data_IF_721091515555
#
_entry.id   IF_721091515555
#
_cell.length_a   1.000
_cell.length_b   1.000
_cell.length_c   1.000
_cell.angle_alpha   90.00
_cell.angle_beta   90.00
_cell.angle_gamma   90.00
#
_symmetry.space_group_name_H-M   'P 1'
#
loop_
_entity.id
_entity.type
_entity.pdbx_description
1 polymer ?
#
# COMPACT_ATOMS: atom_id res chain seq x y z
N UNK A 1 45.60 -28.12 4.55
CA UNK A 1 44.79 -27.06 5.91
C UNK A 1 43.37 -26.81 4.65
N UNK A 2 42.43 -27.29 4.92
CA UNK A 2 41.64 -27.21 3.64
C UNK A 2 40.74 -25.90 4.36
N UNK A 3 40.47 -24.59 3.59
CA UNK A 3 39.57 -23.77 4.27
C UNK A 3 38.26 -24.36 3.42
N UNK A 4 37.08 -24.22 4.00
CA UNK A 4 35.87 -24.82 3.92
C UNK A 4 35.44 -23.57 3.96
N UNK A 5 35.63 -22.42 3.16
CA UNK A 5 34.32 -21.34 3.03
C UNK A 5 33.08 -21.82 2.73
N UNK A 6 32.23 -22.40 3.65
CA UNK A 6 30.44 -22.05 3.39
C UNK A 6 30.17 -20.98 2.83
N UNK A 7 29.88 -20.74 1.83
CA UNK A 7 29.41 -19.64 1.12
C UNK A 7 27.96 -20.28 1.48
N UNK A 8 27.46 -19.16 2.20
CA UNK A 8 25.75 -19.27 2.44
C UNK A 8 25.76 -17.96 1.39
N UNK A 9 25.41 -18.95 -0.11
CA UNK A 9 24.95 -17.85 -1.26
C UNK A 9 23.49 -17.65 -0.78
N UNK A 10 22.83 -16.67 -0.85
CA UNK A 10 21.69 -16.36 -1.21
C UNK A 10 20.84 -16.88 -2.58
N UNK A 11 20.31 -17.24 -2.67
CA UNK A 11 19.11 -17.84 -4.14
C UNK A 11 18.12 -16.55 -4.15
N UNK A 12 18.43 -15.60 -5.15
CA UNK A 12 17.46 -14.62 -5.67
C UNK A 12 16.38 -15.82 -6.22
N UNK A 13 14.91 -15.64 -6.27
CA UNK A 13 14.47 -16.19 -6.87
C UNK A 13 13.39 -14.97 -7.10
N UNK A 14 12.12 -14.73 -7.68
CA UNK A 14 11.15 -14.51 -8.01
C UNK A 14 9.67 -15.43 -8.52
N UNK A 15 8.68 -15.14 -7.26
CA UNK A 15 7.59 -15.90 -7.25
C UNK A 15 6.63 -14.85 -8.10
N UNK A 16 5.87 -15.53 -9.12
CA UNK A 16 4.57 -14.77 -10.15
C UNK A 16 3.66 -15.83 -9.28
N UNK A 17 2.78 -14.20 -8.66
CA UNK A 17 1.44 -15.03 -8.60
C UNK A 17 0.46 -14.12 -9.14
N UNK A 18 -1.10 -15.10 -9.41
CA UNK A 18 -2.43 -14.51 -9.91
C UNK A 18 -3.17 -13.77 -8.80
N UNK A 19 -4.12 -13.82 -9.19
CA UNK A 19 -5.49 -13.27 -8.56
C UNK A 19 -5.94 -14.54 -7.83
N UNK A 20 -6.62 -14.72 -6.79
CA UNK A 20 -7.32 -15.84 -6.88
C UNK A 20 -8.46 -15.35 -6.95
N UNK A 21 -9.62 -17.00 -7.27
CA UNK A 21 -10.48 -16.84 -8.17
C UNK A 21 -12.05 -15.95 -6.79
N UNK A 22 -11.94 -15.59 -5.42
CA UNK A 22 -12.52 -14.67 -4.58
C UNK A 22 -12.00 -13.51 -4.36
N UNK A 23 -10.86 -13.19 -5.26
CA UNK A 23 -10.05 -12.09 -4.97
C UNK A 23 -10.93 -10.97 -6.45
N UNK A 24 -11.17 -12.02 -7.48
CA UNK A 24 -11.68 -11.28 -8.94
C UNK A 24 -13.08 -11.22 -8.97
N UNK A 25 -13.97 -11.93 -8.15
CA UNK A 25 -14.87 -12.25 -7.54
C UNK A 25 -15.59 -10.89 -6.94
N UNK A 26 -14.72 -10.57 -6.23
CA UNK A 26 -15.35 -9.46 -5.12
C UNK A 26 -15.02 -7.72 -6.28
N UNK A 27 -14.06 -7.95 -7.17
CA UNK A 27 -14.46 -6.48 -8.21
C UNK A 27 -15.31 -6.69 -9.31
N UNK A 28 -15.65 -8.19 -9.38
CA UNK A 28 -16.63 -8.34 -10.22
C UNK A 28 -17.46 -7.46 -10.96
N UNK A 29 -17.84 -7.05 -12.09
CA UNK A 29 -19.04 -5.83 -12.33
C UNK A 29 -19.46 -4.85 -10.96
N UNK A 30 -18.69 -4.57 -10.66
CA UNK A 30 -17.69 -3.22 -10.13
C UNK A 30 -17.08 -2.48 -11.01
N UNK A 31 -17.30 -0.87 -11.03
CA UNK A 31 -17.00 0.23 -11.73
C UNK A 31 -16.50 0.99 -10.66
N UNK A 32 -15.28 1.91 -11.59
CA UNK A 32 -14.81 2.67 -10.54
C UNK A 32 -15.12 3.72 -10.71
N UNK A 33 -15.70 5.19 -9.66
CA UNK A 33 -15.97 6.17 -9.59
C UNK A 33 -15.74 7.11 -8.40
N UNK A 34 -15.85 8.53 -8.73
CA UNK A 34 -16.05 9.46 -8.12
C UNK A 34 -17.01 9.70 -6.88
N UNK A 35 -17.15 9.70 -5.63
CA UNK A 35 -18.16 10.40 -4.70
C UNK A 35 -18.47 11.57 -5.40
N UNK A 36 -19.98 11.86 -5.18
CA UNK A 36 -20.60 12.90 -4.96
C UNK A 36 -20.20 13.85 -3.81
N UNK A 37 -19.78 15.35 -4.31
CA UNK A 37 -19.49 16.18 -2.67
C UNK A 37 -20.65 16.08 -1.62
N UNK A 38 -21.77 15.64 -2.11
CA UNK A 38 -22.73 15.36 -0.75
C UNK A 38 -22.77 14.19 0.14
N UNK A 39 -21.99 13.64 -0.69
CA UNK A 39 -21.31 12.11 -0.10
C UNK A 39 -19.89 11.97 0.63
N UNK A 40 -19.37 13.09 0.57
CA UNK A 40 -17.58 12.84 0.84
C UNK A 40 -18.06 13.18 2.88
N UNK A 41 -16.69 12.19 2.95
CA UNK A 41 -16.51 12.34 4.52
C UNK A 41 -16.19 13.60 4.88
N UNK A 42 -16.43 13.30 6.47
CA UNK A 42 -15.38 14.48 7.04
C UNK A 42 -14.28 14.41 7.63
N UNK A 43 -12.96 15.60 6.89
CA UNK A 43 -11.58 15.50 7.04
C UNK A 43 -11.19 15.86 8.38
N UNK A 44 -10.40 15.62 8.82
CA UNK A 44 -9.70 16.43 10.09
C UNK A 44 -8.77 17.18 9.50
N UNK A 45 -8.60 18.18 10.46
CA UNK A 45 -6.95 19.49 10.20
C UNK A 45 -6.10 18.87 9.67
N UNK A 46 -5.44 19.98 8.61
CA UNK A 46 -4.62 19.25 7.34
C UNK A 46 -4.99 18.39 6.53
N UNK A 47 -5.93 18.31 6.50
CA UNK A 47 -6.69 17.50 5.19
C UNK A 47 -7.99 17.81 4.65
N UNK A 48 -7.69 18.16 3.44
CA UNK A 48 -8.94 18.77 2.65
C UNK A 48 -9.55 18.13 1.67
N UNK A 49 -10.63 18.14 1.12
CA UNK A 49 -10.77 17.55 -0.29
C UNK A 49 -10.27 18.02 -1.49
N UNK A 50 -10.06 17.37 -1.89
CA UNK A 50 -9.21 17.86 -3.48
C UNK A 50 -9.73 18.67 -4.06
N UNK A 51 -8.75 19.69 -5.01
CA UNK A 51 -9.70 20.67 -5.63
C UNK A 51 -10.27 19.79 -6.97
N UNK A 52 -11.14 20.88 -7.75
CA UNK A 52 -11.63 19.97 -8.64
C UNK A 52 -10.97 19.72 -10.03
N UNK A 53 -9.42 20.31 -10.21
CA UNK A 53 -8.43 20.12 -11.21
C UNK A 53 -8.45 19.17 -11.03
N UNK A 54 -7.20 18.51 -9.76
CA UNK A 54 -7.30 17.31 -9.51
C UNK A 54 -8.57 16.41 -9.74
N UNK A 55 -9.42 16.59 -9.25
CA UNK A 55 -10.58 15.35 -9.07
C UNK A 55 -10.68 14.99 -11.13
N UNK A 56 -10.86 16.12 -11.34
CA UNK A 56 -11.05 15.84 -13.24
C UNK A 56 -10.10 15.39 -13.60
N UNK A 57 -8.53 14.87 -13.13
CA UNK A 57 -7.24 14.45 -13.96
C UNK A 57 -7.56 12.87 -13.16
N UNK A 58 -8.12 12.70 -11.41
CA UNK A 58 -8.17 11.38 -11.39
C UNK A 58 -9.17 10.33 -11.61
N UNK A 59 -10.83 11.44 -12.14
CA UNK A 59 -11.64 10.95 -13.05
C UNK A 59 -11.18 10.65 -14.35
N UNK A 60 -10.27 11.61 -15.18
CA UNK A 60 -10.00 11.02 -16.77
C UNK A 60 -9.15 9.45 -16.17
N UNK A 61 -8.89 9.03 -15.33
CA UNK A 61 -8.24 7.63 -15.46
C UNK A 61 -9.27 6.31 -15.14
N UNK A 62 -10.53 6.77 -15.03
CA UNK A 62 -11.77 6.13 -15.11
C UNK A 62 -11.82 4.93 -16.01
N UNK A 63 -12.03 5.05 -17.07
CA UNK A 63 -11.86 4.38 -18.16
C UNK A 63 -11.15 3.35 -18.50
N UNK A 64 -9.80 3.78 -17.80
CA UNK A 64 -8.56 2.63 -17.89
C UNK A 64 -8.68 1.66 -17.13
N UNK A 65 -9.29 2.69 -15.36
CA UNK A 65 -9.39 1.30 -14.41
C UNK A 65 -10.74 0.59 -14.67
N UNK A 66 -11.48 0.47 -15.42
CA UNK A 66 -12.57 -0.13 -15.63
C UNK A 66 -12.07 -0.89 -16.95
N UNK A 67 -11.22 -0.37 -17.73
CA UNK A 67 -10.75 -1.89 -19.04
C UNK A 67 -9.71 -2.84 -18.77
N UNK A 68 -8.81 -2.32 -16.88
CA UNK A 68 -8.41 -3.21 -16.30
C UNK A 68 -8.72 -4.59 -16.03
N UNK A 69 -8.33 -5.50 -16.72
CA UNK A 69 -8.67 -6.68 -16.38
C UNK A 69 -7.95 -7.58 -15.52
N UNK A 70 -8.10 -7.38 -14.08
CA UNK A 70 -7.89 -7.70 -12.75
C UNK A 70 -7.49 -9.82 -13.24
N UNK A 71 -8.23 -10.03 -13.75
CA UNK A 71 -7.71 -11.70 -14.06
C UNK A 71 -6.32 -11.88 -14.39
N UNK A 72 -5.53 -10.81 -15.22
CA UNK A 72 -4.35 -10.73 -16.03
C UNK A 72 -3.59 -10.32 -15.07
N UNK A 73 -3.90 -9.88 -14.16
CA UNK A 73 -3.19 -9.29 -13.13
C UNK A 73 -1.95 -10.23 -12.54
N UNK A 74 -0.70 -9.72 -12.56
CA UNK A 74 0.64 -10.92 -12.04
C UNK A 74 1.45 -10.36 -11.38
N UNK A 75 1.27 -10.44 -9.73
CA UNK A 75 2.37 -10.00 -9.19
C UNK A 75 3.63 -11.24 -8.75
N UNK A 76 4.70 -10.58 -8.72
CA UNK A 76 6.28 -10.52 -9.13
C UNK A 76 6.86 -10.29 -7.61
N UNK A 77 7.06 -11.13 -7.12
CA UNK A 77 7.78 -10.85 -5.53
C UNK A 77 9.09 -11.45 -5.63
N UNK A 78 10.56 -10.93 -5.41
CA UNK A 78 11.82 -11.38 -5.55
C UNK A 78 11.81 -11.82 -3.85
N UNK A 79 11.84 -13.04 -3.48
CA UNK A 79 12.10 -13.76 -2.29
C UNK A 79 13.56 -14.48 -2.53
N UNK A 80 14.41 -13.94 -1.57
CA UNK A 80 15.70 -14.56 -1.18
C UNK A 80 15.67 -15.32 0.09
N UNK A 81 15.89 -16.55 -0.31
CA UNK A 81 16.27 -17.79 0.69
C UNK A 81 17.76 -17.82 1.05
N UNK A 82 17.89 -17.54 2.62
CA UNK A 82 19.50 -18.37 2.48
C UNK A 82 19.40 -19.27 1.73
N UNK A 83 20.39 -20.10 1.24
CA UNK A 83 20.77 -21.54 0.79
C UNK A 83 21.58 -21.85 1.95
N UNK A 84 20.59 -23.19 2.40
CA UNK A 84 21.33 -23.62 3.84
C UNK A 84 21.68 -25.17 3.21
N UNK A 85 21.64 -25.46 1.92
CA UNK A 85 21.96 -26.57 1.10
C UNK A 85 20.82 -27.76 0.99
N UNK A 86 19.86 -27.28 1.38
CA UNK A 86 18.00 -28.15 0.88
C UNK A 86 17.94 -28.33 -0.23
N UNK A 87 18.42 -27.13 -1.18
CA UNK A 87 17.97 -27.27 -2.69
C UNK A 87 19.37 -28.21 -3.16
N UNK A 88 18.86 -28.67 -3.70
CA UNK A 88 20.23 -29.64 -4.71
C UNK A 88 20.77 -29.26 -5.79
N UNK A 89 22.20 -29.02 -5.87
CA UNK A 89 23.04 -28.61 -7.00
C UNK A 89 22.46 -28.94 -7.87
N UNK A 90 21.93 -29.79 -8.74
CA UNK A 90 21.38 -30.36 -9.32
C UNK A 90 20.29 -29.28 -10.10
N UNK A 91 19.43 -28.79 -9.23
CA UNK A 91 18.22 -28.35 -9.17
C UNK A 91 18.49 -26.81 -9.42
N UNK A 92 19.35 -25.97 -9.31
CA UNK A 92 20.67 -24.68 -9.15
C UNK A 92 21.13 -24.71 -11.01
N UNK A 93 21.29 -26.48 -11.52
CA UNK A 93 21.53 -25.71 -13.00
C UNK A 93 20.29 -26.29 -13.98
N UNK A 94 19.39 -26.36 -13.31
CA UNK A 94 17.62 -26.96 -13.94
C UNK A 94 17.14 -25.80 -13.50
N UNK A 95 16.38 -24.65 -14.74
CA UNK A 95 15.64 -23.65 -13.89
C UNK A 95 14.00 -24.34 -13.19
N UNK A 96 13.74 -25.85 -14.26
CA UNK A 96 12.22 -26.06 -13.57
C UNK A 96 12.42 -26.58 -12.27
N UNK A 97 13.43 -27.43 -11.70
CA UNK A 97 13.93 -28.51 -10.89
C UNK A 97 14.04 -27.39 -9.70
N UNK A 98 14.57 -26.33 -10.02
CA UNK A 98 14.78 -24.96 -8.87
C UNK A 98 13.46 -24.71 -8.68
N UNK A 99 12.29 -24.41 -9.45
CA UNK A 99 11.64 -23.70 -9.50
C UNK A 99 10.49 -24.43 -8.50
N UNK A 100 10.31 -25.93 -8.90
CA UNK A 100 10.10 -27.11 -8.22
C UNK A 100 10.08 -26.93 -6.48
N UNK A 101 11.51 -26.81 -6.51
CA UNK A 101 11.70 -27.04 -4.81
C UNK A 101 11.64 -25.66 -4.01
N UNK A 102 11.83 -24.65 -4.83
CA UNK A 102 11.47 -23.30 -4.25
C UNK A 102 9.83 -22.94 -3.86
N UNK A 103 9.34 -23.90 -4.49
CA UNK A 103 7.57 -23.68 -4.19
C UNK A 103 7.19 -25.17 -2.62
N UNK A 104 8.19 -25.30 -3.02
CA UNK A 104 8.38 -26.38 -1.67
C UNK A 104 8.97 -25.60 -0.40
N UNK A 105 10.22 -25.20 -0.61
CA UNK A 105 10.31 -24.32 0.65
C UNK A 105 9.20 -23.36 1.34
N UNK A 106 8.62 -22.79 0.27
CA UNK A 106 8.09 -21.44 0.60
C UNK A 106 6.90 -21.97 1.41
N UNK A 107 6.37 -23.58 0.90
CA UNK A 107 5.27 -24.33 1.70
C UNK A 107 5.56 -24.51 3.54
N UNK A 108 6.74 -24.05 3.79
CA UNK A 108 7.41 -24.90 4.79
C UNK A 108 7.52 -23.97 5.94
N UNK A 109 8.01 -22.88 5.72
CA UNK A 109 8.45 -21.21 6.41
C UNK A 109 7.40 -20.75 7.20
N UNK A 110 7.62 -20.96 8.98
CA UNK A 110 7.19 -20.37 9.50
C UNK A 110 7.51 -18.91 9.54
N UNK A 111 6.28 -17.94 9.70
CA UNK A 111 6.26 -16.59 9.43
C UNK A 111 5.44 -16.81 7.83
N UNK A 112 5.02 -17.92 7.31
CA UNK A 112 4.12 -17.24 6.02
C UNK A 112 4.75 -16.66 4.80
N UNK A 113 5.29 -17.06 4.15
CA UNK A 113 5.30 -16.81 2.64
C UNK A 113 4.43 -17.63 2.08
N UNK A 114 2.78 -17.33 2.38
CA UNK A 114 1.82 -17.50 1.91
C UNK A 114 1.05 -15.96 1.84
N UNK A 115 1.20 -15.62 0.73
CA UNK A 115 0.27 -14.37 0.44
C UNK A 115 -1.22 -15.20 -0.31
N UNK A 116 -1.54 -15.88 0.45
CA UNK A 116 -2.86 -16.97 0.07
C UNK A 116 -3.57 -15.35 -0.38
N UNK A 117 -3.60 -15.63 -1.70
CA UNK A 117 -4.71 -14.97 -2.36
C UNK A 117 -6.33 -15.67 -2.25
N UNK A 118 -7.14 -15.35 -1.69
CA UNK A 118 -8.11 -16.29 -1.22
C UNK A 118 -9.45 -15.28 -0.90
N UNK A 119 -9.61 -13.76 -1.34
CA UNK A 119 -9.98 -12.60 -1.31
C UNK A 119 -10.03 -12.01 0.14
N UNK A 120 -8.93 -11.80 0.52
CA UNK A 120 -8.56 -11.34 1.86
C UNK A 120 -8.45 -9.50 1.31
N UNK A 121 -9.12 -8.89 2.38
CA UNK A 121 -8.77 -6.97 2.47
C UNK A 121 -7.80 -6.94 1.61
N UNK A 122 -6.24 -7.24 2.01
CA UNK A 122 -5.07 -7.00 1.60
C UNK A 122 -4.58 -8.18 0.16
N UNK A 123 -5.65 -8.96 -0.61
CA UNK A 123 -5.51 -9.01 -1.63
C UNK A 123 -6.02 -7.94 -2.59
N UNK A 124 -7.18 -7.92 -2.12
CA UNK A 124 -7.93 -6.70 -3.52
C UNK A 124 -7.76 -5.72 -2.86
N UNK A 125 -6.99 -5.19 -1.82
CA UNK A 125 -6.07 -3.93 -1.79
C UNK A 125 -4.84 -4.27 -3.18
N UNK A 126 -4.00 -5.04 -2.92
CA UNK A 126 -3.30 -5.30 -3.81
C UNK A 126 -3.56 -5.06 -5.20
N UNK A 127 -4.81 -5.88 -5.91
CA UNK A 127 -5.17 -5.63 -7.07
C UNK A 127 -5.70 -4.42 -7.25
N UNK A 128 -5.97 -3.29 -6.38
CA UNK A 128 -6.52 -2.21 -6.71
C UNK A 128 -5.68 -1.48 -7.04
N UNK A 129 -4.40 -1.26 -6.23
CA UNK A 129 -3.11 -0.67 -6.33
C UNK A 129 -2.78 -1.06 -7.90
N UNK A 130 -2.29 -2.43 -8.38
CA UNK A 130 -2.05 -2.92 -9.57
C UNK A 130 -2.76 -2.47 -10.61
N UNK A 131 -4.40 -1.65 -10.54
CA UNK A 131 -5.15 -1.40 -11.58
C UNK A 131 -5.23 -0.15 -11.85
N UNK A 132 -4.93 0.91 -10.66
CA UNK A 132 -3.95 2.41 -10.32
C UNK A 132 -2.68 2.00 -11.28
N UNK A 133 -1.84 1.42 -10.68
CA UNK A 133 -0.43 1.26 -11.72
C UNK A 133 -0.57 1.33 -13.26
N UNK A 134 -1.51 0.14 -13.80
CA UNK A 134 -1.91 0.14 -15.16
C UNK A 134 -2.99 1.43 -15.50
N UNK A 135 -3.49 2.00 -14.83
CA UNK A 135 -3.99 3.37 -15.30
C UNK A 135 -3.20 4.43 -15.52
N UNK A 136 -2.47 4.32 -14.33
CA UNK A 136 -1.42 5.81 -14.33
C UNK A 136 -0.51 5.54 -15.80
N UNK A 137 0.39 3.95 -15.64
CA UNK A 137 0.93 3.88 -17.10
C UNK A 137 0.34 4.59 -18.61
N UNK A 138 -1.29 4.26 -18.28
CA UNK A 138 -1.74 4.98 -19.88
C UNK A 138 -1.98 6.59 -19.73
N UNK A 139 -1.72 6.87 -18.41
CA UNK A 139 -2.03 8.34 -18.72
C UNK A 139 -1.12 9.08 -19.34
N UNK A 140 -1.57 10.06 -19.85
CA UNK A 140 -0.87 11.06 -20.52
C UNK A 140 -0.14 12.25 -19.59
N UNK A 141 -1.29 12.40 -18.60
CA UNK A 141 -0.51 13.55 -18.00
C UNK A 141 -0.47 12.90 -16.03
N UNK A 142 -0.51 11.49 -16.20
CA UNK A 142 0.11 10.94 -14.83
C UNK A 142 1.24 10.02 -15.31
N UNK A 143 2.08 10.11 -14.24
CA UNK A 143 2.95 8.69 -14.15
C UNK A 143 3.79 7.85 -12.93
N UNK A 144 4.20 6.20 -13.03
CA UNK A 144 4.17 5.84 -12.30
C UNK A 144 5.31 6.42 -11.02
N UNK A 145 5.10 6.14 -9.99
CA UNK A 145 6.83 6.69 -9.30
C UNK A 145 8.08 5.92 -9.47
N UNK A 146 8.81 6.65 -8.77
CA UNK A 146 10.10 6.07 -8.82
C UNK A 146 10.51 5.96 -7.63
N UNK A 147 10.83 5.02 -7.08
CA UNK A 147 11.62 5.29 -6.16
C UNK A 147 12.85 6.29 -5.78
N UNK A 148 12.47 7.27 -4.68
CA UNK A 148 13.07 8.08 -4.18
C UNK A 148 14.19 7.67 -3.17
N UNK A 149 15.06 8.47 -2.29
CA UNK A 149 15.54 8.26 -1.42
C UNK A 149 16.40 9.28 -0.88
N UNK A 150 16.21 9.74 0.28
CA UNK A 150 16.51 11.27 0.49
C UNK A 150 17.38 10.67 2.10
N UNK A 151 18.78 11.04 2.33
CA UNK A 151 19.35 10.95 3.71
C UNK A 151 18.55 12.02 4.58
N UNK A 152 18.09 11.73 5.83
CA UNK A 152 17.37 13.06 6.97
C UNK A 152 18.28 12.83 7.93
N UNK A 153 18.70 14.21 8.07
CA UNK A 153 19.75 14.58 9.58
C UNK A 153 19.76 14.03 10.37
N UNK A 154 18.01 14.55 11.09
CA UNK A 154 17.63 13.81 12.37
C UNK A 154 18.11 12.24 12.85
N UNK A 155 17.40 11.94 11.94
CA UNK A 155 17.82 10.73 12.13
C UNK A 155 19.08 9.60 11.68
N UNK A 156 19.58 9.98 11.08
CA UNK A 156 20.86 9.63 10.47
C UNK A 156 20.60 8.45 9.92
N UNK A 157 19.52 8.33 8.73
CA UNK A 157 19.74 6.88 8.04
C UNK A 157 18.64 7.59 6.53
N UNK A 158 19.17 6.91 6.05
CA UNK A 158 18.32 6.88 4.49
C UNK A 158 17.04 6.41 4.44
N UNK A 159 15.92 7.63 4.29
CA UNK A 159 14.48 7.29 4.53
C UNK A 159 14.00 6.90 2.61
N UNK A 160 13.71 6.20 2.56
CA UNK A 160 12.94 5.16 1.15
C UNK A 160 11.34 5.33 0.96
N UNK A 161 11.30 6.16 0.03
CA UNK A 161 9.48 6.08 0.02
C UNK A 161 9.69 5.96 -1.91
N UNK A 162 8.35 5.42 -1.81
CA UNK A 162 7.67 5.13 -3.59
C UNK A 162 6.23 4.89 -3.04
N UNK A 163 5.67 6.41 -3.41
CA UNK A 163 4.13 6.48 -4.00
C UNK A 163 3.21 5.66 -4.86
N UNK A 164 2.44 5.85 -5.76
CA UNK A 164 1.60 4.73 -6.51
C UNK A 164 1.66 5.48 -7.68
N UNK A 165 1.58 6.74 -7.94
CA UNK A 165 1.78 8.15 -8.69
C UNK A 165 2.21 9.26 -8.68
N UNK A 166 2.38 10.16 -9.78
CA UNK A 166 2.47 11.00 -9.51
C UNK A 166 1.78 11.60 -10.52
N UNK A 167 0.80 13.04 -10.30
CA UNK A 167 0.77 14.11 -10.82
C UNK A 167 1.39 15.75 -10.98
N UNK A 168 1.74 16.24 -12.37
CA UNK A 168 2.81 16.95 -11.75
C UNK A 168 4.14 17.45 -11.14
N UNK A 169 4.54 16.41 -10.51
CA UNK A 169 5.33 16.25 -9.60
C UNK A 169 5.06 15.95 -7.90
N UNK A 170 3.58 16.10 -8.18
CA UNK A 170 2.79 15.42 -6.92
C UNK A 170 2.93 14.18 -6.51
N UNK A 171 3.10 13.80 -4.92
CA UNK A 171 2.58 11.84 -5.13
C UNK A 171 1.49 11.82 -5.00
N UNK A 172 0.72 10.91 -5.74
CA UNK A 172 -0.21 9.85 -5.34
C UNK A 172 -0.07 8.57 -5.26
N UNK A 173 -0.77 8.93 -3.63
CA UNK A 173 -0.91 7.10 -2.74
C UNK A 173 -2.36 7.02 -2.87
N UNK A 174 -2.33 5.52 -2.93
CA UNK A 174 -3.55 4.59 -3.61
C UNK A 174 -4.16 4.05 -2.20
N UNK A 175 -5.31 4.38 -1.46
CA UNK A 175 -5.48 3.82 -0.04
C UNK A 175 -6.74 2.88 -0.59
N UNK A 176 -6.93 1.38 -0.33
CA UNK A 176 -8.07 0.63 -0.26
C UNK A 176 -8.28 0.47 1.04
N UNK A 177 -9.96 1.16 1.10
CA UNK A 177 -10.66 1.29 2.77
C UNK A 177 -11.99 -0.03 2.59
N UNK A 178 -12.27 -0.57 3.22
CA UNK A 178 -13.85 -1.30 3.75
C UNK A 178 -14.98 -0.63 2.81
N UNK A 179 -15.08 0.64 3.78
CA UNK A 179 -15.94 1.72 3.24
C UNK A 179 -16.00 3.19 3.57
N UNK A 180 -16.21 4.06 2.81
CA UNK A 180 -16.21 5.47 2.80
C UNK A 180 -16.58 6.60 3.55
N UNK A 181 -16.70 5.88 5.23
CA UNK A 181 -18.02 6.73 6.22
C UNK A 181 -16.43 7.28 6.99
N UNK A 182 -16.98 8.35 7.70
CA UNK A 182 -15.79 9.42 7.89
C UNK A 182 -14.81 9.05 9.17
N UNK A 183 -15.52 8.07 10.39
CA UNK A 183 -15.45 7.59 11.13
C UNK A 183 -13.72 6.34 10.48
N UNK A 184 -14.16 5.93 8.93
CA UNK A 184 -12.84 4.99 8.68
C UNK A 184 -11.61 5.74 7.57
N UNK A 185 -12.84 7.06 7.22
CA UNK A 185 -11.78 8.02 6.49
C UNK A 185 -10.81 8.62 7.32
N UNK A 186 -11.07 8.71 8.80
CA UNK A 186 -10.46 9.57 9.65
C UNK A 186 -9.49 8.58 9.74
N UNK A 187 -10.07 7.99 10.85
CA UNK A 187 -9.09 6.48 10.79
C UNK A 187 -7.74 5.75 10.16
N UNK A 188 -8.22 5.89 8.42
CA UNK A 188 -6.97 5.69 7.47
C UNK A 188 -6.16 6.71 7.43
N UNK A 189 -6.09 8.10 7.42
CA UNK A 189 -5.50 9.20 7.32
C UNK A 189 -4.54 9.23 8.22
N UNK A 190 -5.00 9.43 9.83
CA UNK A 190 -4.30 9.02 11.39
C UNK A 190 -3.32 7.93 10.94
N UNK A 191 -3.72 6.58 10.49
CA UNK A 191 -3.13 5.47 10.40
C UNK A 191 -1.72 5.65 9.70
N UNK A 192 -1.90 6.77 8.31
CA UNK A 192 -1.12 6.80 7.16
C UNK A 192 -0.50 7.82 7.49
N UNK A 193 -1.08 9.04 8.03
CA UNK A 193 -0.63 10.31 8.34
C UNK A 193 1.10 10.29 8.10
N UNK A 194 2.16 9.10 8.61
CA UNK A 194 3.34 9.35 8.99
C UNK A 194 4.01 9.14 7.47
N UNK A 195 3.09 8.49 6.57
CA UNK A 195 3.61 8.17 5.24
C UNK A 195 3.53 9.31 4.40
N UNK A 196 1.98 9.70 4.20
CA UNK A 196 1.93 10.76 3.93
C UNK A 196 2.83 12.25 4.15
N UNK A 197 3.10 12.60 4.99
CA UNK A 197 3.93 13.60 5.69
C UNK A 197 5.52 12.96 5.06
N UNK A 198 5.78 11.94 5.40
CA UNK A 198 7.01 11.31 4.80
C UNK A 198 7.21 11.51 2.87
N UNK A 199 5.96 11.08 2.55
CA UNK A 199 6.33 11.84 0.97
C UNK A 199 6.04 13.00 0.60
N UNK A 200 5.61 14.01 1.29
CA UNK A 200 5.50 15.46 1.28
C UNK A 200 7.18 16.15 1.38
N UNK A 201 7.63 15.18 2.06
CA UNK A 201 9.34 15.62 2.11
C UNK A 201 9.93 15.35 1.01
N UNK A 202 10.10 13.73 0.69
CA UNK A 202 10.47 12.93 0.24
C UNK A 202 10.17 14.17 -1.35
N UNK A 203 9.25 14.10 -1.87
CA UNK A 203 8.68 14.71 -3.23
C UNK A 203 8.95 16.27 -2.85
N UNK A 204 8.63 17.31 -1.81
CA UNK A 204 8.75 18.37 -1.60
C UNK A 204 7.12 18.94 -2.51
N UNK A 205 6.32 18.25 -2.13
CA UNK A 205 5.09 18.33 -2.60
C UNK A 205 3.87 17.75 -2.12
N UNK A 206 2.77 18.39 -2.03
CA UNK A 206 1.62 17.79 -1.06
C UNK A 206 1.28 16.56 -1.85
N UNK A 207 0.74 15.54 -0.83
CA UNK A 207 0.58 14.26 -1.53
C UNK A 207 -0.53 14.77 -2.17
N UNK A 208 -1.23 13.69 -2.63
CA UNK A 208 -3.01 13.31 -2.95
C UNK A 208 -2.77 12.35 -2.91
N UNK A 209 -4.42 12.22 -1.95
CA UNK A 209 -4.55 10.46 -1.01
C UNK A 209 -6.26 10.28 -1.88
N UNK A 210 -5.97 9.21 -2.71
CA UNK A 210 -6.96 8.47 -3.49
C UNK A 210 -7.49 7.23 -2.25
N UNK A 211 -8.99 7.79 -1.60
CA UNK A 211 -9.14 6.58 -0.92
C UNK A 211 -10.20 5.73 -1.75
N UNK A 212 -10.16 4.55 -1.81
CA UNK A 212 -11.15 3.71 -2.72
C UNK A 212 -11.88 2.67 -2.10
N UNK A 213 -13.50 2.68 -2.12
CA UNK A 213 -13.45 1.66 -1.36
C UNK A 213 -13.58 0.44 -1.64
N UNK A 214 -13.10 -0.95 -1.16
CA UNK A 214 -13.07 -2.21 -2.18
C UNK A 214 -14.74 -2.78 -2.13
N UNK A 215 -15.29 -2.63 -1.85
CA UNK A 215 -17.07 -2.66 -1.82
C UNK A 215 -17.51 -2.39 -2.99
N UNK A 216 -17.06 -0.58 -3.24
CA UNK A 216 -17.96 -0.26 -4.27
C UNK A 216 -17.63 0.08 -5.38
N UNK A 217 -16.18 0.65 -5.27
CA UNK A 217 -14.93 0.88 -5.84
C UNK A 217 -15.27 2.74 -6.31
N UNK A 218 -16.04 2.97 -5.64
CA UNK A 218 -16.19 4.27 -5.15
C UNK A 218 -14.89 5.25 -4.66
N UNK A 219 -14.63 6.37 -4.99
CA UNK A 219 -12.91 6.74 -4.70
C UNK A 219 -13.14 8.27 -4.27
N UNK A 220 -12.49 8.47 -3.19
CA UNK A 220 -12.84 9.92 -2.61
C UNK A 220 -10.81 10.42 -2.61
N UNK A 221 -11.10 11.49 -3.38
CA UNK A 221 -9.71 12.29 -3.60
C UNK A 221 -9.40 13.22 -2.34
N UNK A 222 -8.38 13.00 -1.54
CA UNK A 222 -8.20 14.03 -0.40
C UNK A 222 -6.81 14.56 -0.84
N UNK A 223 -6.70 15.88 -0.20
CA UNK A 223 -5.32 16.32 -0.89
C UNK A 223 -4.76 16.89 1.14
N UNK A 224 -3.15 16.60 1.06
CA UNK A 224 -2.60 17.14 2.39
C UNK A 224 -2.57 18.30 2.30
N UNK A 225 -3.05 19.17 3.27
CA UNK A 225 -2.82 20.86 3.31
C UNK A 225 -0.89 21.04 3.20
N UNK A 226 -0.87 22.22 2.73
CA UNK A 226 0.54 21.99 2.25
C UNK A 226 1.40 22.52 3.43
N UNK A 227 1.01 22.67 4.52
CA UNK A 227 2.19 22.93 5.60
C UNK A 227 1.74 21.85 6.68
N UNK A 228 1.75 20.56 6.77
CA UNK A 228 1.60 19.76 7.56
C UNK A 228 3.56 19.37 7.78
N UNK A 229 4.08 19.52 6.84
CA UNK A 229 5.36 19.44 6.75
C UNK A 229 6.60 20.42 7.71
N UNK A 230 6.10 21.68 7.58
CA UNK A 230 5.88 22.73 8.49
C UNK A 230 6.53 22.02 10.38
N UNK A 231 5.15 21.45 10.59
CA UNK A 231 4.79 21.17 11.85
C UNK A 231 5.76 19.79 11.65
N UNK A 232 6.16 18.51 10.72
CA UNK A 232 6.59 17.20 10.69
C UNK A 232 7.90 17.90 11.12
N UNK A 233 8.67 19.15 10.15
CA UNK A 233 10.14 19.37 10.17
C UNK A 233 10.59 19.72 11.96
N UNK A 234 9.55 20.62 12.31
CA UNK A 234 10.22 20.89 13.60
C UNK A 234 9.83 20.81 14.56
N UNK A 235 9.56 19.11 14.76
CA UNK A 235 8.79 18.59 16.12
C UNK A 235 8.97 17.29 15.17
N UNK A 236 9.70 16.58 15.22
CA UNK A 236 9.98 14.96 15.07
C UNK A 236 10.15 14.16 16.22
N UNK A 237 10.60 14.99 17.21
CA UNK A 237 10.79 13.97 18.67
C UNK A 237 9.35 14.02 19.56
N UNK A 238 8.25 15.21 19.03
CA UNK A 238 6.66 15.17 19.45
C UNK A 238 6.11 14.57 18.47
N UNK A 239 5.91 13.70 17.67
CA UNK A 239 5.41 13.35 16.64
C UNK A 239 4.13 12.50 17.37
N UNK A 240 3.73 11.99 18.31
CA UNK A 240 2.53 11.01 18.40
C UNK A 240 1.57 11.70 19.25
N UNK A 241 1.35 13.02 19.84
CA UNK A 241 0.57 13.42 20.80
C UNK A 241 -0.03 14.51 19.93
N UNK A 242 -0.25 14.94 18.55
CA UNK A 242 -0.29 16.07 18.11
C UNK A 242 -1.50 16.15 17.18
N UNK A 243 -1.77 14.87 17.04
CA UNK A 243 -3.48 14.38 16.40
C UNK A 243 -4.46 15.27 17.87
N UNK A 244 -4.98 16.30 17.69
CA UNK A 244 -5.39 16.45 18.72
C UNK A 244 -6.71 15.77 18.45
N UNK A 245 -7.57 14.52 19.33
CA UNK A 245 -8.11 14.33 19.09
C UNK A 245 -9.28 15.33 19.51
N UNK A 246 -10.57 14.91 18.52
CA UNK A 246 -12.19 16.40 18.87
C UNK A 246 -11.92 15.52 20.45
N UNK A 247 -12.88 16.16 21.58
CA UNK A 247 -13.20 15.68 22.53
C UNK A 247 -14.21 15.10 22.93
N UNK A 248 -14.64 13.93 21.87
CA UNK A 248 -15.42 12.74 22.12
C UNK A 248 -15.07 11.30 22.15
N UNK A 249 -14.25 10.90 22.74
CA UNK A 249 -13.58 9.50 22.62
C UNK A 249 -13.24 9.59 24.63
N UNK A 250 -14.61 9.88 25.16
CA UNK A 250 -14.89 9.80 26.74
C UNK A 250 -15.57 8.19 26.70
N UNK A 251 -14.18 7.34 27.12
CA UNK A 251 -14.63 6.11 28.01
C UNK A 251 -15.28 5.14 27.04
N UNK A 252 -14.49 4.33 26.19
CA UNK A 252 -14.68 2.62 26.02
C UNK A 252 -14.52 2.27 27.35
N UNK A 253 -15.62 1.61 28.05
CA UNK A 253 -15.71 1.18 28.94
C UNK A 253 -14.70 -0.41 28.80
N UNK A 254 -14.12 -0.37 30.20
CA UNK A 254 -13.27 -1.41 30.50
C UNK A 254 -14.69 -2.67 30.22
N UNK A 255 -14.29 -3.56 29.39
CA UNK A 255 -14.74 -4.69 29.96
C UNK A 255 -14.16 -5.58 30.74
N UNK A 256 -13.87 -5.56 31.68
CA UNK A 256 -13.30 -6.47 32.67
C UNK A 256 -14.58 -7.86 32.62
N UNK A 257 -14.48 -9.15 32.06
CA UNK A 257 -15.06 -9.99 32.68
C UNK A 257 -13.93 -11.08 32.65
N UNK A 258 -13.80 -11.30 34.32
CA UNK A 258 -12.93 -12.28 35.02
C UNK A 258 -12.79 -13.48 34.11
N UNK A 259 -11.82 -13.99 34.57
CA UNK A 259 -11.18 -15.43 34.23
C UNK A 259 -12.10 -16.02 35.22
N UNK A 260 -12.64 -17.34 34.78
CA UNK A 260 -12.95 -18.89 36.07
C UNK A 260 -14.11 -18.20 36.83
N UNK A 261 -14.84 -19.84 36.88
CA UNK A 261 -14.85 -20.95 37.31
C UNK A 261 -15.47 -22.11 36.59
N UNK A 262 -14.94 -23.28 36.55
CA UNK A 262 -15.12 -24.57 36.06
C UNK A 262 -15.82 -25.18 34.76
#
# INVERSE_FOLDING_TARGET
MVVRKKRREIIPNETKWAPSRKGREKLAGKEYSIRSQEDQSELPDGFRHASQEIVDEIESLIPALNEYNVSKYMRSVKVQFPFDGTVAVSALKNPQKLNYELKKIAKGIPGGFRRSFNGSPAEVGDLIDGTFKHAIDESENMSNAERITKFHDIFELFVVGCCDGMLNGRPIEVKSVSVLESEKVMLNLENNWFQFAAYNWLYEQSPIIVMVCRETLEMEVIELEEDMVGAAMNSWSQWTPRINHPESSASIPNKQNSALVK
#
